data_IF_903576892237
#
_entry.id   IF_903576892237
#
_cell.length_a   1.000
_cell.length_b   1.000
_cell.length_c   1.000
_cell.angle_alpha   90.00
_cell.angle_beta   90.00
_cell.angle_gamma   90.00
#
_symmetry.space_group_name_H-M   'P 1'
#
loop_
_entity.id
_entity.type
_entity.pdbx_description
1 polymer ?
#
# COMPACT_ATOMS: atom_id res chain seq x y z
N UNK A 1 -51.51 58.44 47.19
CA UNK A 1 -50.17 58.62 47.39
C UNK A 1 -49.26 57.35 47.34
N UNK A 2 -49.10 57.53 46.04
CA UNK A 2 -47.84 56.59 45.73
C UNK A 2 -46.62 56.56 44.94
N UNK A 3 -45.85 56.29 45.79
CA UNK A 3 -44.28 56.84 45.47
C UNK A 3 -43.84 55.87 44.10
N UNK A 4 -43.25 56.52 42.78
CA UNK A 4 -42.74 55.55 41.65
C UNK A 4 -41.17 55.49 42.56
N UNK A 5 -40.57 54.24 42.09
CA UNK A 5 -38.98 53.93 42.23
C UNK A 5 -38.54 54.53 40.78
N UNK A 6 -37.61 55.03 41.35
CA UNK A 6 -36.37 55.61 40.19
C UNK A 6 -35.27 54.53 39.39
N UNK A 7 -35.31 54.05 38.42
CA UNK A 7 -34.61 52.78 38.05
C UNK A 7 -33.21 53.42 37.58
N UNK A 8 -32.23 52.62 38.07
CA UNK A 8 -30.50 52.85 37.96
C UNK A 8 -30.16 52.32 36.93
N UNK A 9 -29.85 52.26 35.55
CA UNK A 9 -29.27 51.49 34.63
C UNK A 9 -27.92 51.30 35.25
N UNK A 10 -27.61 50.19 35.46
CA UNK A 10 -26.01 49.85 35.71
C UNK A 10 -25.23 49.39 34.09
N UNK A 11 -23.99 50.31 33.85
CA UNK A 11 -23.09 50.57 32.77
C UNK A 11 -22.32 49.14 32.88
N UNK A 12 -22.84 47.80 33.76
CA UNK A 12 -21.31 47.28 33.62
C UNK A 12 -21.25 45.78 32.92
N UNK A 13 -22.37 45.46 31.98
CA UNK A 13 -22.82 44.64 31.05
C UNK A 13 -22.14 44.04 29.97
N UNK A 14 -21.20 45.27 29.18
CA UNK A 14 -21.16 44.81 27.85
C UNK A 14 -19.71 44.24 27.75
N UNK A 15 -18.74 44.87 29.15
CA UNK A 15 -17.79 44.19 29.51
C UNK A 15 -17.11 43.21 29.59
N UNK A 16 -18.10 42.27 30.05
CA UNK A 16 -18.79 40.58 30.77
C UNK A 16 -18.58 39.62 29.21
N UNK A 17 -19.39 39.99 28.00
CA UNK A 17 -19.85 39.45 26.97
C UNK A 17 -18.53 39.37 25.98
N UNK A 18 -17.99 40.55 26.01
CA UNK A 18 -16.65 40.55 24.87
C UNK A 18 -15.81 39.98 25.33
N UNK A 19 -15.93 39.40 27.02
CA UNK A 19 -14.40 39.09 27.28
C UNK A 19 -14.83 37.06 27.12
N UNK A 20 -16.47 36.55 27.28
CA UNK A 20 -16.61 35.34 27.45
C UNK A 20 -16.43 35.07 25.22
N UNK A 21 -17.00 36.06 24.48
CA UNK A 21 -16.58 35.86 23.51
C UNK A 21 -15.25 35.40 23.06
N UNK A 22 -14.28 36.50 23.37
CA UNK A 22 -12.85 35.96 23.04
C UNK A 22 -11.98 34.94 23.52
N UNK A 23 -12.62 34.17 24.89
CA UNK A 23 -12.56 32.81 25.56
C UNK A 23 -12.92 31.75 24.49
N UNK A 24 -14.53 32.47 23.98
CA UNK A 24 -14.92 30.93 23.55
C UNK A 24 -14.27 30.97 21.86
N UNK A 25 -13.24 32.07 21.29
CA UNK A 25 -12.85 31.99 19.94
C UNK A 25 -11.51 31.39 20.46
N UNK A 26 -10.63 31.57 21.34
CA UNK A 26 -9.57 30.92 22.00
C UNK A 26 -9.78 29.54 21.88
N UNK A 27 -10.76 29.37 23.03
CA UNK A 27 -10.53 27.66 23.04
C UNK A 27 -11.30 26.87 21.22
N UNK A 28 -11.69 27.62 20.74
CA UNK A 28 -12.06 26.66 19.57
C UNK A 28 -10.35 26.91 18.75
N UNK A 29 -9.66 27.34 18.80
CA UNK A 29 -8.51 27.81 18.31
C UNK A 29 -7.48 26.69 18.47
N UNK A 30 -7.65 26.42 19.66
CA UNK A 30 -6.62 25.46 20.85
C UNK A 30 -7.46 23.82 20.59
N UNK A 31 -8.55 23.85 20.37
CA UNK A 31 -9.52 22.59 19.58
C UNK A 31 -8.48 21.80 19.02
N UNK A 32 -8.50 23.11 16.95
CA UNK A 32 -7.99 22.80 16.06
C UNK A 32 -6.54 22.05 16.11
N UNK A 33 -5.93 22.40 17.11
CA UNK A 33 -4.51 21.71 17.07
C UNK A 33 -4.06 20.44 18.33
N UNK A 34 -5.03 20.21 18.54
CA UNK A 34 -4.76 18.51 18.90
C UNK A 34 -4.54 18.07 17.90
N UNK A 35 -2.92 17.88 18.02
CA UNK A 35 -2.58 16.55 17.24
C UNK A 35 -3.00 15.69 17.31
N UNK A 36 -4.19 15.10 16.71
CA UNK A 36 -4.12 13.50 16.85
C UNK A 36 -3.14 12.77 16.17
N UNK A 37 -2.45 12.09 17.13
CA UNK A 37 -1.63 11.42 16.51
C UNK A 37 -1.81 10.13 15.94
N UNK A 38 -2.46 10.53 14.92
CA UNK A 38 -3.01 9.25 14.18
C UNK A 38 -1.51 8.15 14.05
N UNK A 39 -1.91 6.99 14.68
CA UNK A 39 -1.13 5.85 15.24
C UNK A 39 -1.71 5.90 13.26
N UNK A 40 -0.35 5.57 12.43
CA UNK A 40 0.08 5.13 10.90
C UNK A 40 -0.05 3.58 11.47
N UNK A 41 -1.40 3.38 11.58
CA UNK A 41 -1.82 1.31 11.95
C UNK A 41 -0.92 0.86 10.51
N UNK A 42 0.34 0.78 10.71
CA UNK A 42 1.04 -0.36 9.36
C UNK A 42 0.36 -1.15 8.67
N UNK A 43 0.12 -0.64 7.26
CA UNK A 43 -0.39 -1.21 6.49
C UNK A 43 -0.70 -2.83 6.10
N UNK A 44 -0.82 -3.74 6.11
CA UNK A 44 -0.65 -4.93 6.44
C UNK A 44 -0.41 -5.70 5.23
N UNK A 45 1.06 -5.72 5.19
CA UNK A 45 1.29 -6.29 3.35
C UNK A 45 1.20 -7.86 3.50
N UNK A 46 1.14 -8.41 2.33
CA UNK A 46 1.16 -9.66 1.64
C UNK A 46 2.52 -9.79 1.42
N UNK A 47 3.37 -11.20 1.45
CA UNK A 47 4.58 -11.15 0.27
C UNK A 47 4.10 -12.30 0.30
N UNK A 48 4.16 -12.43 -1.23
CA UNK A 48 4.22 -13.72 -2.60
C UNK A 48 4.75 -13.81 -3.45
N UNK A 49 5.87 -14.75 -3.61
CA UNK A 49 6.78 -14.30 -4.79
C UNK A 49 6.22 -14.99 -5.78
N UNK A 50 5.08 -15.53 -6.38
CA UNK A 50 4.58 -16.05 -7.32
C UNK A 50 3.52 -14.15 -7.83
N UNK A 51 3.00 -13.97 -7.33
CA UNK A 51 1.65 -13.03 -7.04
C UNK A 51 2.59 -11.41 -7.40
N UNK A 52 4.17 -11.38 -6.39
CA UNK A 52 5.26 -10.15 -6.80
C UNK A 52 5.58 -10.22 -8.24
N UNK A 53 5.86 -11.21 -8.34
CA UNK A 53 6.17 -11.28 -10.11
C UNK A 53 5.18 -11.38 -11.23
N UNK A 54 3.92 -12.05 -11.09
CA UNK A 54 3.53 -11.41 -12.01
C UNK A 54 2.80 -10.12 -11.93
N UNK A 55 2.79 -9.54 -11.01
CA UNK A 55 2.33 -7.77 -10.78
C UNK A 55 3.51 -6.99 -11.43
N UNK A 56 5.16 -7.80 -11.22
CA UNK A 56 6.10 -7.07 -11.75
C UNK A 56 5.96 -7.24 -13.70
N UNK A 57 5.40 -8.43 -13.71
CA UNK A 57 5.46 -8.52 -15.29
C UNK A 57 4.25 -7.68 -16.16
N UNK A 58 3.44 -7.18 -15.11
CA UNK A 58 1.98 -6.29 -15.89
C UNK A 58 3.16 -5.15 -15.63
N UNK A 59 3.38 -4.70 -14.13
CA UNK A 59 4.01 -2.88 -14.15
C UNK A 59 5.56 -2.73 -15.06
N UNK A 60 5.50 -3.54 -15.61
CA UNK A 60 7.51 -3.12 -16.26
C UNK A 60 6.75 -2.51 -17.46
N UNK A 61 6.47 -3.27 -18.59
CA UNK A 61 6.09 -2.52 -20.04
C UNK A 61 5.86 -0.77 -19.64
N UNK A 62 4.69 -0.91 -18.28
CA UNK A 62 3.85 0.55 -18.48
C UNK A 62 4.86 1.48 -17.75
N UNK A 63 5.98 0.91 -16.60
CA UNK A 63 6.73 2.13 -16.02
C UNK A 63 7.67 2.39 -17.19
N UNK A 64 7.99 1.14 -17.77
CA UNK A 64 8.69 1.74 -19.11
C UNK A 64 8.50 2.97 -20.20
N UNK A 65 7.12 2.73 -20.61
CA UNK A 65 6.35 3.64 -21.07
C UNK A 65 6.30 4.89 -20.51
N UNK A 66 6.03 4.98 -19.27
CA UNK A 66 5.60 6.14 -18.30
C UNK A 66 7.51 6.74 -17.59
N UNK A 67 8.26 6.33 -18.25
CA UNK A 67 9.91 6.82 -18.02
C UNK A 67 10.11 6.56 -16.39
N UNK A 68 9.27 5.68 -15.99
CA UNK A 68 9.62 5.20 -14.76
C UNK A 68 10.21 4.09 -14.76
N UNK A 69 11.09 3.42 -15.36
CA UNK A 69 11.58 2.16 -15.36
C UNK A 69 13.35 2.26 -14.70
N UNK A 70 13.82 3.25 -14.18
CA UNK A 70 14.92 3.63 -13.58
C UNK A 70 14.75 4.44 -12.12
N UNK A 71 13.35 4.25 -11.97
CA UNK A 71 13.32 5.13 -10.78
C UNK A 71 12.72 4.07 -9.57
N UNK A 72 12.62 3.44 -9.60
CA UNK A 72 13.31 2.48 -8.17
C UNK A 72 11.33 2.71 -7.91
N UNK A 73 10.31 2.42 -8.76
CA UNK A 73 9.43 1.79 -8.35
C UNK A 73 8.50 0.92 -7.75
N UNK A 74 8.76 0.84 -6.35
CA UNK A 74 8.15 -0.09 -5.41
C UNK A 74 6.90 -0.61 -5.32
N UNK A 75 6.55 -2.06 -5.55
CA UNK A 75 5.27 -2.39 -5.64
C UNK A 75 5.17 -3.06 -4.54
N UNK A 76 3.78 -2.59 -4.03
CA UNK A 76 3.28 -3.41 -2.40
C UNK A 76 1.67 -4.35 -2.53
N UNK A 77 1.54 -5.06 -1.95
CA UNK A 77 0.63 -5.72 -1.80
C UNK A 77 0.10 -5.42 -0.31
N UNK A 78 -1.13 -5.24 -0.58
CA UNK A 78 -2.19 -4.88 1.10
C UNK A 78 -2.99 -6.05 1.10
N UNK A 79 -2.84 -6.42 1.95
CA UNK A 79 -4.15 -7.88 2.37
C UNK A 79 -4.99 -6.46 3.10
N UNK A 80 -5.98 -6.03 2.35
CA UNK A 80 -7.33 -5.75 2.12
C UNK A 80 -8.57 -6.25 1.03
N UNK A 81 -9.47 -6.11 1.24
CA UNK A 81 -10.73 -7.36 0.64
C UNK A 81 -10.94 -5.95 -0.86
N UNK A 82 -10.98 -4.83 -0.20
CA UNK A 82 -11.81 -3.89 -0.89
C UNK A 82 -10.82 -3.90 -2.24
N UNK A 83 -11.38 -3.66 -3.29
CA UNK A 83 -10.65 -2.78 -5.17
C UNK A 83 -9.95 -1.73 -4.61
N UNK A 84 -9.13 -1.63 -4.63
CA UNK A 84 -8.06 -0.24 -4.34
C UNK A 84 -6.50 -0.41 -4.91
N UNK A 85 -5.98 0.72 -5.32
CA UNK A 85 -4.51 0.58 -5.53
C UNK A 85 -4.35 2.52 -5.35
N UNK A 86 -3.31 2.29 -4.96
CA UNK A 86 -2.87 3.86 -4.93
C UNK A 86 -1.45 3.76 -4.45
N UNK A 87 -0.86 4.83 -4.71
CA UNK A 87 0.46 5.39 -4.73
C UNK A 87 0.86 6.55 -3.71
N UNK A 88 2.13 5.98 -3.01
CA UNK A 88 2.50 6.73 -2.47
C UNK A 88 4.02 7.51 -2.36
N UNK A 89 4.36 8.30 -2.45
CA UNK A 89 6.06 8.69 -3.02
C UNK A 89 6.31 7.79 -4.13
N UNK A 90 7.07 6.48 -4.32
CA UNK A 90 7.62 5.52 -5.45
C UNK A 90 6.89 4.41 -5.13
N UNK A 91 6.29 4.16 -4.12
CA UNK A 91 5.12 3.10 -4.28
C UNK A 91 4.02 2.90 -4.25
N UNK A 92 3.67 1.79 -4.99
CA UNK A 92 2.40 1.49 -6.10
C UNK A 92 2.07 0.11 -5.36
N UNK A 93 0.82 0.99 -4.11
CA UNK A 93 0.06 -0.26 -3.15
C UNK A 93 -1.33 -0.62 -4.09
N UNK A 94 -1.58 -2.13 -4.24
CA UNK A 94 -2.28 -2.95 -4.76
C UNK A 94 -2.89 -3.70 -3.56
N UNK A 95 -4.63 -3.20 -3.40
CA UNK A 95 -5.11 -4.69 -2.57
C UNK A 95 -5.26 -5.86 -3.33
N UNK A 96 -5.14 -6.88 -1.89
CA UNK A 96 -5.20 -7.64 -2.56
C UNK A 96 -7.11 -8.26 -3.05
N UNK A 97 -7.99 -7.74 -2.63
CA UNK A 97 -9.37 -7.53 -3.41
C UNK A 97 -9.08 -6.97 -4.91
N UNK A 98 -8.38 -5.81 -5.35
CA UNK A 98 -8.47 -5.68 -6.93
C UNK A 98 -8.17 -6.28 -7.37
N UNK A 99 -6.92 -7.63 -6.93
CA UNK A 99 -6.48 -8.64 -7.67
C UNK A 99 -7.31 -9.78 -7.69
N UNK A 100 -7.65 -10.04 -6.87
CA UNK A 100 -8.90 -11.18 -6.94
C UNK A 100 -10.04 -10.95 -7.59
N UNK A 101 -10.62 -9.54 -7.34
CA UNK A 101 -11.86 -9.11 -8.45
C UNK A 101 -11.80 -9.19 -9.94
N UNK A 102 -10.62 -8.61 -10.38
CA UNK A 102 -10.18 -8.26 -11.94
C UNK A 102 -10.39 -9.75 -12.50
N UNK A 103 -10.94 -9.78 -13.41
CA UNK A 103 -11.39 -11.19 -14.03
C UNK A 103 -10.23 -11.39 -14.85
N UNK A 104 -9.55 -10.08 -15.82
CA UNK A 104 -8.49 -10.21 -16.65
C UNK A 104 -7.32 -9.36 -16.24
N UNK A 105 -6.20 -9.91 -16.49
CA UNK A 105 -4.70 -8.96 -16.37
C UNK A 105 -4.95 -7.87 -16.92
N UNK A 106 -5.71 -7.35 -17.74
CA UNK A 106 -5.66 -5.82 -18.21
C UNK A 106 -6.25 -5.01 -17.42
N UNK A 107 -7.15 -5.42 -17.05
CA UNK A 107 -8.42 -4.59 -15.64
C UNK A 107 -7.15 -4.39 -14.81
N UNK A 108 -5.58 -5.11 -14.18
CA UNK A 108 -4.89 -4.45 -13.26
C UNK A 108 -3.92 -3.87 -13.95
N UNK A 109 -4.01 -4.46 -15.24
CA UNK A 109 -2.87 -3.17 -15.87
C UNK A 109 -3.35 -2.12 -16.30
N UNK A 110 -4.51 -2.00 -16.59
CA UNK A 110 -5.05 -0.76 -16.38
C UNK A 110 -4.92 0.50 -14.96
N UNK A 111 -5.44 -0.33 -14.01
CA UNK A 111 -5.31 0.00 -12.84
C UNK A 111 -3.65 0.68 -12.89
N UNK A 112 -2.79 0.03 -12.67
CA UNK A 112 -1.33 0.36 -13.03
C UNK A 112 -0.89 1.10 -13.91
N UNK A 113 -1.55 1.13 -15.10
CA UNK A 113 -1.53 2.67 -15.78
C UNK A 113 -2.01 3.99 -15.40
N UNK A 114 -2.68 4.09 -14.82
CA UNK A 114 -3.21 4.74 -14.20
C UNK A 114 -2.67 5.55 -12.87
N UNK A 115 -2.21 4.63 -12.47
CA UNK A 115 -1.78 4.73 -10.81
C UNK A 115 0.02 5.54 -11.09
N UNK A 116 0.60 5.17 -12.59
CA UNK A 116 1.83 5.05 -13.20
C UNK A 116 1.77 6.56 -13.82
N UNK A 117 0.28 7.17 -14.29
CA UNK A 117 0.12 8.27 -14.53
C UNK A 117 0.24 9.96 -13.50
N UNK A 118 -0.08 9.18 -12.17
CA UNK A 118 -0.10 10.05 -11.07
C UNK A 118 1.06 10.23 -10.70
N UNK A 119 2.36 9.05 -11.00
CA UNK A 119 3.64 9.16 -10.24
C UNK A 119 4.37 10.04 -11.16
N UNK A 120 4.47 9.65 -12.76
CA UNK A 120 4.83 10.20 -13.99
C UNK A 120 4.72 12.16 -13.70
N UNK A 121 3.38 11.95 -13.52
CA UNK A 121 2.26 13.37 -13.16
C UNK A 121 2.91 14.28 -11.86
N UNK A 122 3.82 13.71 -10.87
CA UNK A 122 4.29 14.16 -9.50
C UNK A 122 2.86 14.41 -9.21
N UNK A 123 1.44 13.79 -9.10
CA UNK A 123 0.65 14.58 -8.92
C UNK A 123 0.05 14.68 -7.00
N UNK A 124 0.75 13.58 -6.67
CA UNK A 124 0.89 13.59 -4.51
C UNK A 124 1.74 15.08 -4.46
N UNK A 125 2.68 15.44 -5.29
CA UNK A 125 3.29 16.35 -4.53
C UNK A 125 2.72 17.40 -4.57
N UNK A 126 2.19 18.36 -5.55
CA UNK A 126 1.05 19.03 -6.17
C UNK A 126 0.00 19.23 -5.20
N UNK A 127 -0.61 18.17 -5.28
CA UNK A 127 -1.67 17.82 -4.56
C UNK A 127 -1.14 18.24 -2.86
N UNK A 128 -0.13 18.30 -2.17
CA UNK A 128 0.39 18.65 -1.04
C UNK A 128 0.79 20.08 -1.18
N UNK A 129 1.29 20.79 -2.02
CA UNK A 129 1.50 22.14 -2.56
C UNK A 129 0.48 23.52 -2.34
N UNK A 130 -0.90 22.43 -3.22
CA UNK A 130 -2.20 22.68 -3.43
C UNK A 130 -2.93 22.78 -1.91
N UNK A 131 -2.57 21.80 -1.03
CA UNK A 131 -3.20 21.82 0.56
C UNK A 131 -2.44 22.90 1.44
N UNK A 132 -1.22 23.07 0.69
CA UNK A 132 -0.82 24.16 1.99
C UNK A 132 -0.90 25.15 1.66
N UNK A 133 -1.24 25.54 0.62
CA UNK A 133 -1.88 26.76 -0.68
C UNK A 133 -2.95 27.58 -0.09
N UNK A 134 -3.80 26.47 -0.30
CA UNK A 134 -5.37 26.16 0.26
C UNK A 134 -5.49 26.69 1.68
N UNK A 135 -4.64 25.90 2.48
CA UNK A 135 -4.61 25.83 4.17
C UNK A 135 -4.38 27.80 4.45
N UNK A 136 -3.23 28.26 3.74
CA UNK A 136 -2.85 29.60 3.96
C UNK A 136 -3.84 30.45 3.47
N UNK A 137 -4.69 30.14 2.53
CA UNK A 137 -5.58 31.32 1.86
C UNK A 137 -6.46 31.07 3.00
N UNK A 138 -7.45 29.62 3.33
CA UNK A 138 -8.10 29.82 4.86
C UNK A 138 -7.63 30.54 6.10
N UNK A 139 -6.44 30.35 6.12
CA UNK A 139 -6.51 31.34 7.64
C UNK A 139 -5.97 32.52 7.04
N UNK A 140 -5.68 33.25 5.88
CA UNK A 140 -5.97 34.42 6.01
C UNK A 140 -7.10 34.89 5.39
N UNK A 141 -8.06 34.11 4.98
CA UNK A 141 -9.79 34.65 5.22
C UNK A 141 -10.12 34.65 6.12
N UNK A 142 -9.74 34.21 7.19
CA UNK A 142 -10.35 33.98 8.63
C UNK A 142 -10.09 34.92 9.20
N UNK A 143 -8.62 35.43 9.28
CA UNK A 143 -8.13 36.58 10.12
C UNK A 143 -8.60 37.79 9.09
N UNK A 144 -8.61 38.20 7.85
CA UNK A 144 -9.68 39.21 7.38
C UNK A 144 -10.97 39.30 8.03
N UNK A 145 -11.14 38.55 7.75
CA UNK A 145 -12.93 37.92 7.59
C UNK A 145 -12.99 38.53 9.81
N UNK A 146 -12.05 37.77 10.45
CA UNK A 146 -12.07 38.03 12.36
C UNK A 146 -11.80 39.52 12.59
N UNK A 147 -10.97 40.70 11.36
CA UNK A 147 -10.44 41.34 11.19
C UNK A 147 -12.17 42.99 10.95
N UNK A 148 -12.42 42.31 9.90
CA UNK A 148 -13.48 42.99 9.49
C UNK A 148 -14.90 43.16 10.33
N UNK A 149 -15.08 41.79 11.40
CA UNK A 149 -16.08 41.43 12.51
C UNK A 149 -15.96 42.44 13.47
N UNK A 150 -14.47 42.18 13.98
CA UNK A 150 -13.90 43.40 15.38
C UNK A 150 -13.85 44.76 14.56
N UNK A 151 -13.95 44.87 13.93
CA UNK A 151 -13.77 46.29 13.24
C UNK A 151 -15.25 47.09 12.83
N UNK A 152 -16.37 46.10 12.48
CA UNK A 152 -17.57 46.05 12.07
C UNK A 152 -18.35 46.72 13.43
N UNK A 153 -18.26 45.64 14.71
CA UNK A 153 -18.78 45.63 15.95
C UNK A 153 -17.82 47.07 16.86
N UNK A 154 -16.99 47.30 16.32
CA UNK A 154 -16.33 48.75 16.81
C UNK A 154 -17.00 50.43 16.62
N UNK A 155 -17.40 50.04 15.08
CA UNK A 155 -17.75 50.97 14.02
C UNK A 155 -19.63 51.05 14.07
N UNK A 156 -20.41 49.66 14.25
CA UNK A 156 -21.31 49.62 15.19
C UNK A 156 -22.30 49.36 13.68
N UNK A 157 -21.04 49.06 12.21
CA UNK A 157 -21.56 48.71 11.33
C UNK A 157 -22.07 47.41 11.30
N UNK A 158 -23.12 46.86 11.08
CA UNK A 158 -23.89 45.59 10.93
C UNK A 158 -23.18 44.87 9.26
N UNK A 159 -23.40 46.11 8.21
CA UNK A 159 -22.52 45.53 6.97
C UNK A 159 -21.05 44.97 7.20
N UNK A 160 -20.24 46.05 7.90
CA UNK A 160 -18.70 45.31 7.55
C UNK A 160 -18.67 43.83 8.69
N UNK A 161 -19.55 43.60 9.82
CA UNK A 161 -19.67 42.43 10.60
C UNK A 161 -20.34 41.53 9.41
N UNK A 162 -21.33 41.69 8.53
CA UNK A 162 -21.95 40.75 8.11
C UNK A 162 -20.74 40.14 6.86
N UNK A 163 -20.27 40.93 6.30
CA UNK A 163 -18.82 40.91 5.34
C UNK A 163 -17.96 39.81 6.12
N UNK A 164 -17.49 40.40 7.03
CA UNK A 164 -16.37 39.65 7.49
C UNK A 164 -16.83 38.44 8.21
N UNK A 165 -17.94 37.79 8.68
CA UNK A 165 -18.78 36.65 8.39
C UNK A 165 -18.81 35.92 6.94
N UNK A 166 -18.61 36.06 6.01
CA UNK A 166 -18.95 35.95 4.78
C UNK A 166 -17.65 35.68 4.19
N UNK A 167 -16.66 36.46 4.33
CA UNK A 167 -14.99 36.24 4.08
C UNK A 167 -14.61 35.28 4.76
N UNK A 168 -14.96 35.07 6.27
CA UNK A 168 -14.17 34.24 7.11
C UNK A 168 -14.45 32.32 6.55
N UNK A 169 -16.03 32.65 6.43
CA UNK A 169 -16.75 31.43 6.09
C UNK A 169 -16.49 31.18 4.47
N UNK A 170 -16.93 31.80 3.65
CA UNK A 170 -16.18 31.58 1.90
C UNK A 170 -14.85 31.15 1.77
N UNK A 171 -13.63 31.42 2.72
CA UNK A 171 -12.73 31.20 2.39
C UNK A 171 -12.32 29.75 2.26
N UNK A 172 -12.67 29.33 3.67
CA UNK A 172 -12.62 27.56 3.36
C UNK A 172 -13.53 26.85 2.50
N UNK A 173 -14.74 26.80 2.19
CA UNK A 173 -15.32 26.76 0.69
C UNK A 173 -14.89 27.16 -0.42
N UNK A 174 -13.99 28.12 -0.77
CA UNK A 174 -13.53 27.92 -2.29
C UNK A 174 -12.09 27.61 -2.08
N UNK A 175 -11.58 27.37 -1.08
CA UNK A 175 -10.26 26.29 -0.97
C UNK A 175 -10.60 25.23 -0.94
N UNK A 176 -11.93 24.50 -0.20
CA UNK A 176 -12.01 22.98 -0.73
C UNK A 176 -12.91 22.77 -2.04
N UNK A 177 -12.89 23.61 -2.64
CA UNK A 177 -13.67 23.86 -4.03
C UNK A 177 -12.29 23.73 -4.97
N UNK A 178 -11.36 24.64 -5.33
CA UNK A 178 -10.34 24.66 -5.55
C UNK A 178 -9.42 23.09 -5.41
N UNK A 179 -9.46 22.38 -4.33
CA UNK A 179 -8.58 21.23 -4.23
C UNK A 179 -9.64 20.46 -4.85
N UNK A 180 -10.51 19.90 -4.66
CA UNK A 180 -11.86 18.95 -5.55
C UNK A 180 -11.50 19.45 -7.02
N UNK A 181 -11.57 20.89 -7.84
CA UNK A 181 -11.11 20.91 -9.06
C UNK A 181 -9.99 20.55 -9.60
N UNK A 182 -9.08 20.64 -8.58
CA UNK A 182 -7.51 20.55 -9.04
C UNK A 182 -7.68 18.71 -9.15
N UNK A 183 -8.27 17.67 -8.12
CA UNK A 183 -8.09 16.28 -8.18
C UNK A 183 -8.84 16.07 -9.25
N UNK A 184 -9.72 16.74 -9.95
CA UNK A 184 -10.45 16.28 -10.86
C UNK A 184 -9.50 16.18 -12.34
N UNK A 185 -8.76 17.20 -12.20
CA UNK A 185 -8.25 17.79 -13.43
C UNK A 185 -7.05 16.72 -13.28
N UNK A 186 -6.53 16.03 -12.18
CA UNK A 186 -4.98 15.26 -12.43
C UNK A 186 -5.62 14.07 -12.67
N UNK A 187 -7.01 13.24 -11.91
CA UNK A 187 -7.47 12.19 -12.31
C UNK A 187 -7.77 11.83 -13.93
N UNK A 188 -8.28 12.94 -14.74
CA UNK A 188 -8.59 13.31 -16.32
C UNK A 188 -6.87 13.00 -16.71
N UNK A 189 -6.14 13.82 -16.44
CA UNK A 189 -4.37 13.26 -16.48
C UNK A 189 -3.96 12.59 -16.65
N UNK A 190 -4.17 11.83 -15.63
CA UNK A 190 -3.87 10.28 -15.14
C UNK A 190 -4.56 8.80 -16.03
N UNK A 191 -6.01 9.40 -16.49
CA UNK A 191 -6.63 8.27 -17.01
C UNK A 191 -5.69 8.80 -18.86
N UNK A 192 -5.87 9.93 -19.00
CA UNK A 192 -4.93 10.36 -20.77
C UNK A 192 -3.53 9.42 -20.60
N UNK A 193 -3.02 9.42 -19.92
CA UNK A 193 -1.72 8.87 -19.89
C UNK A 193 -1.74 7.44 -19.34
N UNK A 194 -2.51 6.88 -19.06
CA UNK A 194 -2.45 5.64 -18.82
C UNK A 194 -3.04 4.73 -20.06
N UNK A 195 -3.78 5.57 -20.73
CA UNK A 195 -4.31 4.85 -22.18
C UNK A 195 -2.98 5.52 -23.18
N UNK A 196 -2.64 6.83 -22.95
CA UNK A 196 -1.15 6.89 -23.41
C UNK A 196 0.06 5.38 -23.24
N UNK A 197 0.08 4.61 -22.21
CA UNK A 197 1.15 4.08 -21.95
C UNK A 197 0.35 2.60 -22.47
N UNK A 198 -0.54 2.50 -21.99
CA UNK A 198 -1.57 1.23 -22.94
C UNK A 198 -1.10 1.20 -24.08
N UNK A 199 -1.95 2.13 -24.90
CA UNK A 199 -0.69 2.23 -26.08
C UNK A 199 0.50 1.59 -26.81
N UNK A 200 1.32 2.49 -25.95
CA UNK A 200 2.72 2.36 -26.19
C UNK A 200 2.93 1.16 -25.85
N UNK A 201 2.26 0.20 -25.20
CA UNK A 201 2.48 -1.33 -24.93
C UNK A 201 1.70 -1.88 -25.39
N UNK A 202 1.03 -1.86 -26.80
CA UNK A 202 -0.06 -2.82 -27.56
C UNK A 202 -0.97 -2.98 -27.07
N UNK A 203 -1.47 -2.60 -25.40
CA UNK A 203 -2.73 -3.40 -25.03
C UNK A 203 -3.93 -2.47 -25.03
N UNK A 204 -4.75 -3.20 -24.62
CA UNK A 204 -6.23 -2.25 -24.49
C UNK A 204 -6.69 -1.65 -23.45
N UNK A 205 -7.26 -0.23 -23.63
CA UNK A 205 -7.75 0.55 -22.44
C UNK A 205 -9.35 -0.50 -21.79
N UNK A 206 -9.72 -1.16 -22.70
CA UNK A 206 -11.08 -1.72 -22.34
C UNK A 206 -11.06 -2.38 -20.34
N UNK A 207 -9.88 -2.90 -19.96
CA UNK A 207 -10.11 -2.98 -18.74
C UNK A 207 -10.25 -2.29 -17.79
N UNK A 208 -9.89 -0.86 -17.95
CA UNK A 208 -10.20 0.37 -17.19
C UNK A 208 -11.91 0.62 -16.89
N UNK A 209 -12.49 0.64 -18.12
CA UNK A 209 -13.70 1.06 -18.51
C UNK A 209 -14.21 -0.17 -18.00
N UNK A 210 -13.98 -1.38 -17.80
CA UNK A 210 -14.63 -2.88 -17.05
C UNK A 210 -14.40 -2.89 -15.51
N UNK A 211 -13.07 -1.66 -14.85
CA UNK A 211 -13.21 -1.48 -13.68
C UNK A 211 -14.03 -0.59 -13.14
N UNK A 212 -13.99 0.69 -13.96
CA UNK A 212 -14.84 1.93 -13.66
C UNK A 212 -16.47 1.08 -14.19
N UNK A 213 -16.93 0.60 -14.48
CA UNK A 213 -18.54 -0.05 -14.58
C UNK A 213 -18.60 -0.96 -13.60
N UNK A 214 -17.48 -1.62 -12.93
CA UNK A 214 -18.03 -2.55 -11.43
C UNK A 214 -17.90 -1.45 -10.74
N UNK A 215 -17.27 -0.44 -10.43
CA UNK A 215 -17.65 0.48 -9.31
C UNK A 215 -18.79 1.72 -9.43
N UNK A 216 -19.47 1.62 -11.01
CA UNK A 216 -20.90 1.98 -11.11
C UNK A 216 -22.39 1.18 -10.63
N UNK A 217 -21.68 -0.13 -11.08
CA UNK A 217 -22.39 -1.15 -10.56
C UNK A 217 -22.72 -1.28 -9.08
N UNK A 218 -21.70 -1.21 -8.10
CA UNK A 218 -21.49 -1.46 -6.96
C UNK A 218 -22.04 -0.52 -6.19
N UNK A 219 -22.07 1.08 -6.70
CA UNK A 219 -22.88 1.94 -5.93
C UNK A 219 -24.14 2.18 -6.35
N UNK A 220 -24.80 1.16 -7.44
CA UNK A 220 -26.25 0.97 -7.25
C UNK A 220 -26.98 -0.25 -6.04
N UNK A 221 -26.23 -0.81 -5.55
CA UNK A 221 -25.97 -1.89 -4.73
C UNK A 221 -26.15 -1.43 -3.43
N UNK A 222 -25.14 -1.14 -3.22
CA UNK A 222 -25.39 -0.61 -1.42
C UNK A 222 -25.19 0.59 -0.61
N UNK A 223 -26.09 1.14 -1.52
CA UNK A 223 -26.54 2.30 -0.88
C UNK A 223 -25.91 3.32 0.29
N UNK A 224 -25.01 2.90 1.19
CA UNK A 224 -24.53 3.77 2.25
C UNK A 224 -22.88 3.51 2.00
N UNK A 225 -22.07 2.73 1.53
CA UNK A 225 -20.81 2.69 1.44
C UNK A 225 -20.12 2.56 0.39
N UNK A 226 -19.46 4.06 0.72
CA UNK A 226 -18.76 4.31 -0.43
C UNK A 226 -17.18 3.48 -0.74
N UNK A 227 -17.33 3.06 -1.54
CA UNK A 227 -15.93 2.22 -2.24
C UNK A 227 -14.90 3.36 -1.99
N UNK A 228 -13.39 2.69 -1.26
CA UNK A 228 -12.61 3.52 -1.06
C UNK A 228 -11.56 3.54 -1.94
N UNK A 229 -11.79 3.08 -3.30
CA UNK A 229 -11.08 3.88 -4.73
C UNK A 229 -12.14 5.13 -4.96
N UNK A 230 -12.95 4.98 -4.73
CA UNK A 230 -13.46 6.49 -5.10
C UNK A 230 -13.53 7.80 -4.34
N UNK A 231 -13.24 7.04 -2.86
CA UNK A 231 -12.57 8.04 -2.20
C UNK A 231 -11.52 8.79 -2.60
N UNK A 232 -10.45 8.22 -3.04
CA UNK A 232 -9.08 8.11 -3.45
C UNK A 232 -8.88 8.63 -4.93
N UNK A 233 -10.06 8.08 -5.68
CA UNK A 233 -9.97 8.85 -7.23
C UNK A 233 -11.79 8.93 -7.53
N UNK A 234 -11.87 10.12 -7.39
CA UNK A 234 -13.11 10.96 -8.27
C UNK A 234 -13.58 10.74 -9.19
N UNK A 235 -14.73 9.23 -9.25
CA UNK A 235 -15.30 9.04 -10.88
C UNK A 235 -16.45 9.57 -10.60
N UNK A 236 -17.02 11.49 -11.35
CA UNK A 236 -17.81 12.03 -12.12
C UNK A 236 -18.14 11.07 -13.49
N UNK A 237 -19.35 10.76 -14.27
CA UNK A 237 -20.18 10.74 -15.57
C UNK A 237 -19.07 11.22 -16.35
N UNK A 238 -18.68 12.27 -16.07
CA UNK A 238 -17.76 12.95 -17.49
C UNK A 238 -16.74 12.20 -17.71
N UNK A 239 -16.01 11.74 -16.83
CA UNK A 239 -14.44 11.10 -16.57
C UNK A 239 -14.59 10.19 -17.85
N UNK A 240 -15.43 9.02 -17.04
CA UNK A 240 -16.05 7.69 -17.71
C UNK A 240 -16.48 8.02 -19.15
N UNK A 241 -17.09 8.89 -19.40
CA UNK A 241 -17.51 9.38 -21.01
C UNK A 241 -16.23 9.85 -22.01
N UNK A 242 -15.46 10.34 -20.95
CA UNK A 242 -13.94 10.88 -21.43
C UNK A 242 -13.22 9.58 -21.93
N UNK A 243 -12.88 9.07 -20.95
CA UNK A 243 -12.41 7.77 -21.25
C UNK A 243 -13.32 6.59 -22.11
N UNK A 244 -14.21 6.44 -22.01
CA UNK A 244 -14.67 5.70 -23.49
C UNK A 244 -13.92 5.97 -24.44
N UNK A 245 -14.79 7.73 -25.14
CA UNK A 245 -13.90 8.21 -25.91
C UNK A 245 -12.17 7.08 -26.70
N UNK A 246 -11.41 7.95 -25.15
CA UNK A 246 -9.89 7.74 -25.43
C UNK A 246 -9.56 6.35 -26.14
N UNK A 247 -10.43 5.26 -25.27
CA UNK A 247 -10.09 3.91 -25.43
C UNK A 247 -11.22 4.06 -26.83
N UNK A 248 -11.77 4.06 -26.94
CA UNK A 248 -12.47 3.53 -28.72
C UNK A 248 -11.91 4.31 -29.87
N UNK A 249 -11.21 5.29 -29.50
CA UNK A 249 -10.26 5.88 -30.54
C UNK A 249 -8.62 4.71 -30.88
N UNK A 250 -8.31 4.08 -29.59
CA UNK A 250 -6.83 3.34 -30.05
C UNK A 250 -7.40 2.52 -30.66
N UNK A 251 -5.76 2.23 -31.35
CA UNK A 251 -5.45 1.08 -32.17
C UNK A 251 -5.54 -0.15 -31.60
N UNK A 252 -5.29 -0.29 -30.11
CA UNK A 252 -5.41 -1.69 -29.72
C UNK A 252 -6.95 -1.89 -28.67
N UNK A 253 -8.00 -1.42 -29.29
CA UNK A 253 -9.29 -1.12 -28.26
C UNK A 253 -9.54 -2.78 -28.79
N UNK A 254 -8.88 -4.06 -29.30
CA UNK A 254 -9.46 -5.01 -29.57
C UNK A 254 -8.36 -6.30 -28.74
N UNK A 255 -7.61 -5.46 -28.37
CA UNK A 255 -6.03 -6.33 -28.07
C UNK A 255 -6.86 -7.12 -26.53
N UNK A 256 -6.65 -8.29 -26.82
CA UNK A 256 -6.86 -9.49 -26.09
C UNK A 256 -5.60 -9.83 -25.06
N UNK A 257 -5.43 -10.02 -23.54
CA UNK A 257 -4.17 -10.75 -23.31
C UNK A 257 -3.73 -11.91 -23.34
N UNK A 258 -2.67 -12.32 -23.64
CA UNK A 258 -2.10 -13.66 -24.14
C UNK A 258 -2.89 -14.65 -23.21
N UNK A 259 -3.28 -16.10 -23.60
CA UNK A 259 -3.94 -16.99 -22.62
C UNK A 259 -3.10 -17.36 -21.74
N UNK A 260 -1.46 -17.23 -21.83
CA UNK A 260 -0.45 -17.79 -21.11
C UNK A 260 -0.75 -16.62 -19.41
N UNK A 261 -0.70 -15.54 -20.12
CA UNK A 261 -0.91 -14.16 -18.90
C UNK A 261 -2.00 -14.18 -17.94
N UNK A 262 -3.16 -15.03 -18.59
CA UNK A 262 -4.84 -15.12 -18.17
C UNK A 262 -4.37 -16.13 -17.24
N UNK A 263 -4.37 -17.18 -17.77
CA UNK A 263 -3.85 -18.43 -16.83
C UNK A 263 -2.68 -18.13 -15.32
N UNK A 264 -2.03 -17.21 -15.59
CA UNK A 264 -1.03 -16.98 -14.74
C UNK A 264 -2.27 -16.34 -13.55
N UNK A 265 -2.88 -14.85 -14.30
CA UNK A 265 -3.62 -14.53 -13.37
C UNK A 265 -4.99 -15.19 -12.82
N UNK A 266 -5.54 -15.87 -13.44
CA UNK A 266 -6.46 -17.03 -12.48
C UNK A 266 -6.00 -17.82 -11.67
N UNK A 267 -4.97 -18.33 -11.35
CA UNK A 267 -4.06 -19.10 -10.75
C UNK A 267 -3.73 -18.21 -9.62
N UNK A 268 -3.45 -16.65 -9.88
CA UNK A 268 -3.11 -15.38 -8.83
C UNK A 268 -4.73 -15.30 -7.76
N UNK A 269 -5.75 -15.01 -9.12
CA UNK A 269 -6.75 -15.25 -8.41
C UNK A 269 -7.76 -16.29 -7.06
N UNK A 270 -7.33 -17.47 -7.89
CA UNK A 270 -7.51 -18.69 -6.94
C UNK A 270 -6.95 -18.38 -5.58
N UNK A 271 -5.13 -18.35 -6.12
CA UNK A 271 -4.38 -18.42 -4.69
C UNK A 271 -5.08 -17.48 -3.96
N UNK A 272 -5.37 -15.82 -3.62
CA UNK A 272 -6.01 -14.96 -3.22
C UNK A 272 -6.99 -15.69 -2.50
N UNK A 273 -7.82 -16.12 -3.18
CA UNK A 273 -9.36 -16.14 -2.88
C UNK A 273 -9.22 -17.66 -1.49
N UNK A 274 -8.21 -18.18 -1.68
CA UNK A 274 -7.92 -19.86 -0.68
C UNK A 274 -7.03 -19.28 0.53
N UNK A 275 -6.50 -18.28 0.99
CA UNK A 275 -5.70 -17.55 1.76
C UNK A 275 -6.46 -16.66 2.21
N UNK A 276 -7.63 -16.13 1.54
CA UNK A 276 -7.70 -14.82 2.42
C UNK A 276 -9.40 -14.58 2.07
N UNK A 277 -10.29 -15.23 1.26
CA UNK A 277 -11.54 -14.85 0.85
C UNK A 277 -11.82 -16.72 1.50
N UNK A 278 -11.59 -17.89 1.74
CA UNK A 278 -11.72 -18.65 2.22
C UNK A 278 -12.41 -19.67 1.50
N UNK A 279 -12.47 -20.92 1.68
CA UNK A 279 -13.05 -21.87 1.14
C UNK A 279 -14.15 -21.98 0.19
N UNK A 280 -15.03 -21.06 0.18
CA UNK A 280 -16.06 -21.14 -0.44
C UNK A 280 -15.46 -20.18 -1.81
N UNK A 281 -14.80 -19.26 -1.48
CA UNK A 281 -14.42 -18.11 -2.39
C UNK A 281 -13.42 -18.89 -3.60
N UNK A 282 -12.82 -19.40 -3.05
CA UNK A 282 -11.76 -20.33 -4.19
C UNK A 282 -12.13 -21.77 -5.05
N UNK A 283 -13.55 -22.42 -3.80
CA UNK A 283 -14.05 -22.90 -4.77
C UNK A 283 -15.04 -22.32 -5.84
N UNK A 284 -15.50 -21.52 -5.45
CA UNK A 284 -16.36 -20.46 -7.10
C UNK A 284 -15.32 -20.35 -8.14
N UNK A 285 -14.06 -19.98 -8.05
CA UNK A 285 -13.44 -19.83 -8.58
C UNK A 285 -12.84 -20.91 -9.51
N UNK A 286 -12.60 -21.64 -8.74
CA UNK A 286 -12.06 -23.37 -9.12
C UNK A 286 -13.62 -23.44 -10.33
N UNK A 287 -14.50 -24.13 -9.82
CA UNK A 287 -15.64 -23.74 -10.76
C UNK A 287 -16.16 -23.53 -12.18
N UNK A 288 -15.52 -21.70 -12.55
CA UNK A 288 -15.31 -21.07 -13.59
C UNK A 288 -14.87 -21.94 -14.45
N UNK A 289 -13.44 -22.88 -14.29
CA UNK A 289 -13.13 -23.36 -15.70
C UNK A 289 -12.62 -24.61 -15.06
N UNK A 290 -13.84 -25.99 -15.14
CA UNK A 290 -13.04 -26.75 -14.38
C UNK A 290 -12.25 -27.60 -15.03
N UNK A 291 -10.93 -28.47 -14.52
CA UNK A 291 -9.92 -29.33 -15.33
C UNK A 291 -8.48 -27.92 -16.02
N UNK A 292 -8.90 -27.03 -16.01
CA UNK A 292 -8.21 -25.97 -16.59
C UNK A 292 -6.16 -26.04 -15.08
N UNK A 293 -5.69 -25.58 -16.24
CA UNK A 293 -4.41 -25.85 -15.22
C UNK A 293 -4.49 -24.59 -13.64
N UNK A 294 -5.27 -23.75 -13.97
CA UNK A 294 -5.41 -22.56 -12.60
C UNK A 294 -6.95 -23.26 -11.27
N UNK A 295 -7.93 -23.77 -12.19
CA UNK A 295 -8.25 -25.00 -10.97
C UNK A 295 -7.36 -26.02 -10.72
N UNK A 296 -6.53 -26.49 -11.03
CA UNK A 296 -5.91 -27.85 -10.66
C UNK A 296 -5.25 -27.37 -9.56
N UNK A 297 -4.35 -26.14 -10.16
CA UNK A 297 -3.39 -25.58 -8.80
C UNK A 297 -4.15 -24.52 -7.93
N UNK A 298 -5.91 -24.26 -8.25
CA UNK A 298 -6.14 -23.92 -7.14
C UNK A 298 -6.82 -25.23 -6.32
N UNK A 299 -7.19 -26.45 -6.63
CA UNK A 299 -7.51 -27.97 -6.03
C UNK A 299 -6.35 -28.27 -5.12
N UNK A 300 -5.11 -27.86 -5.71
CA UNK A 300 -3.42 -28.17 -4.99
C UNK A 300 -3.58 -27.39 -3.76
N UNK A 301 -3.91 -26.04 -3.87
CA UNK A 301 -3.81 -25.19 -2.51
C UNK A 301 -5.04 -25.32 -1.54
N UNK A 302 -6.25 -25.81 -2.06
CA UNK A 302 -7.41 -26.13 -1.08
C UNK A 302 -6.89 -27.06 -0.19
N UNK A 303 -6.30 -28.38 -1.08
CA UNK A 303 -5.93 -29.95 -0.11
C UNK A 303 -4.86 -29.55 0.52
N UNK A 304 -3.74 -28.61 0.35
CA UNK A 304 -3.07 -27.99 1.12
C UNK A 304 -3.69 -26.90 2.53
N UNK A 305 -4.32 -26.52 2.34
CA UNK A 305 -4.94 -25.43 3.41
C UNK A 305 -5.92 -26.15 4.12
N UNK A 306 -6.25 -26.71 3.29
CA UNK A 306 -7.77 -27.77 4.65
C UNK A 306 -8.10 -29.32 4.03
N UNK A 307 -7.30 -29.65 3.57
CA UNK A 307 -7.38 -30.86 3.19
C UNK A 307 -6.45 -31.90 3.45
N UNK A 308 -6.07 -32.63 2.94
CA UNK A 308 -5.10 -33.72 2.85
C UNK A 308 -3.61 -33.79 2.34
N UNK A 309 -2.35 -33.28 3.29
CA UNK A 309 -1.39 -33.49 2.81
C UNK A 309 -0.78 -33.97 1.68
N UNK A 310 -1.26 -35.19 1.94
CA UNK A 310 -0.81 -36.17 0.61
C UNK A 310 -1.60 -35.85 -0.68
N UNK A 311 -2.98 -35.92 -0.47
CA UNK A 311 -3.56 -35.20 -1.47
C UNK A 311 -2.83 -33.96 -2.50
N UNK A 312 -2.75 -33.28 -1.83
CA UNK A 312 -1.80 -31.65 -2.04
C UNK A 312 -0.67 -32.41 -2.48
N UNK A 313 -0.05 -33.15 -1.81
CA UNK A 313 1.33 -33.61 -2.84
C UNK A 313 1.20 -34.39 -3.69
N UNK A 314 0.59 -35.06 -3.99
CA UNK A 314 0.15 -35.87 -5.25
C UNK A 314 -0.20 -34.60 -6.31
N UNK A 315 -1.05 -33.87 -6.18
CA UNK A 315 -1.53 -32.62 -7.13
C UNK A 315 -0.15 -31.66 -7.59
N UNK A 316 0.58 -30.97 -6.83
CA UNK A 316 1.50 -30.52 -6.54
C UNK A 316 2.54 -31.16 -7.56
N UNK A 317 2.96 -32.63 -7.04
CA UNK A 317 3.57 -33.20 -8.48
C UNK A 317 3.01 -33.27 -9.45
N UNK A 318 1.81 -33.28 -10.19
CA UNK A 318 1.29 -33.20 -11.02
C UNK A 318 1.82 -32.05 -11.51
N UNK A 319 1.56 -30.99 -11.06
CA UNK A 319 1.86 -29.38 -11.49
C UNK A 319 3.17 -30.01 -12.32
N UNK A 320 3.87 -29.88 -11.28
CA UNK A 320 5.70 -30.08 -11.51
C UNK A 320 5.69 -30.88 -12.92
N UNK A 321 4.82 -31.66 -13.23
CA UNK A 321 5.10 -33.12 -14.04
C UNK A 321 4.71 -32.31 -15.53
N UNK A 322 3.76 -31.25 -15.50
CA UNK A 322 3.32 -30.49 -16.53
C UNK A 322 4.12 -29.44 -16.62
N UNK A 323 4.62 -28.75 -15.55
CA UNK A 323 5.59 -27.13 -16.19
C UNK A 323 6.93 -27.25 -15.17
N UNK A 324 7.69 -28.01 -15.45
CA UNK A 324 8.55 -28.45 -14.63
C UNK A 324 9.75 -27.55 -14.50
N UNK A 325 9.39 -26.58 -14.94
CA UNK A 325 10.46 -25.02 -14.82
C UNK A 325 9.52 -23.60 -14.32
N UNK A 326 8.09 -24.18 -13.72
CA UNK A 326 8.11 -23.09 -12.70
C UNK A 326 8.07 -23.11 -11.37
N UNK A 327 8.71 -21.89 -11.02
CA UNK A 327 9.38 -22.33 -9.46
C UNK A 327 8.05 -22.04 -8.61
N UNK A 328 7.04 -21.74 -8.92
CA UNK A 328 6.20 -21.92 -7.76
C UNK A 328 5.23 -23.29 -7.49
N UNK A 329 5.33 -23.76 -8.20
CA UNK A 329 4.60 -25.50 -7.93
C UNK A 329 6.22 -25.94 -7.11
N UNK A 330 7.81 -25.97 -7.25
CA UNK A 330 8.54 -26.16 -6.36
C UNK A 330 8.26 -25.50 -4.72
N UNK A 331 7.72 -24.23 -5.12
CA UNK A 331 7.79 -23.79 -3.79
C UNK A 331 6.48 -24.16 -3.02
N UNK A 332 5.37 -24.20 -3.62
CA UNK A 332 4.14 -25.03 -3.29
C UNK A 332 4.70 -26.36 -2.62
N UNK A 333 5.21 -27.35 -3.43
CA UNK A 333 5.74 -28.45 -3.22
C UNK A 333 6.56 -28.55 -1.70
N UNK A 334 7.62 -27.39 -1.78
CA UNK A 334 8.27 -26.76 -0.31
C UNK A 334 7.71 -26.72 0.99
N UNK A 335 6.33 -25.91 0.07
CA UNK A 335 5.20 -25.57 1.87
C UNK A 335 4.76 -27.05 1.98
N UNK A 336 3.94 -27.40 1.53
CA UNK A 336 3.12 -28.81 2.03
C UNK A 336 4.37 -29.87 2.35
N UNK A 337 5.99 -29.97 2.00
CA UNK A 337 6.39 -30.65 2.53
C UNK A 337 7.09 -29.95 4.40
N UNK A 338 6.88 -28.34 4.06
CA UNK A 338 7.37 -28.37 5.69
C UNK A 338 6.08 -28.25 6.60
N UNK A 339 4.77 -28.16 6.15
CA UNK A 339 3.71 -28.56 6.92
C UNK A 339 3.53 -30.08 7.47
N UNK A 340 4.09 -31.17 6.28
CA UNK A 340 4.11 -32.25 6.84
C UNK A 340 5.40 -32.56 7.48
N UNK A 341 6.11 -31.86 8.06
CA UNK A 341 7.52 -32.03 8.77
C UNK A 341 7.80 -32.93 8.14
N UNK A 342 8.52 -33.10 7.04
CA UNK A 342 9.69 -33.05 5.95
C UNK A 342 10.28 -31.93 5.67
N UNK A 343 11.14 -31.77 6.58
CA UNK A 343 12.25 -30.38 6.00
C UNK A 343 13.74 -30.45 4.79
N UNK A 344 13.68 -31.74 4.64
CA UNK A 344 14.94 -32.31 4.05
C UNK A 344 14.33 -32.19 2.86
N UNK A 345 13.21 -32.95 2.23
CA UNK A 345 12.26 -33.01 0.97
C UNK A 345 12.26 -31.34 0.92
N UNK A 346 11.90 -30.85 1.55
CA UNK A 346 11.53 -29.26 1.34
C UNK A 346 12.50 -28.19 0.97
N UNK A 347 13.27 -28.43 1.79
CA UNK A 347 14.86 -27.70 1.29
C UNK A 347 15.12 -28.23 -0.23
N UNK A 348 15.22 -29.38 -0.66
CA UNK A 348 15.23 -30.01 -2.14
C UNK A 348 14.04 -29.20 -2.77
N UNK A 349 13.06 -29.31 -2.42
CA UNK A 349 12.01 -28.59 -3.35
C UNK A 349 12.03 -26.98 -3.63
N UNK A 350 12.76 -26.13 -2.65
CA UNK A 350 12.73 -24.36 -2.25
C UNK A 350 13.95 -24.50 -3.27
N UNK A 351 15.18 -25.41 -2.97
CA UNK A 351 16.33 -25.31 -3.67
C UNK A 351 16.29 -25.28 -4.97
N UNK A 352 15.21 -25.90 -5.42
CA UNK A 352 14.74 -25.90 -6.89
C UNK A 352 13.66 -24.66 -7.47
N UNK A 353 12.92 -24.36 -6.17
CA UNK A 353 12.63 -22.91 -6.68
C UNK A 353 13.86 -21.94 -7.17
N UNK A 354 14.48 -21.83 -6.03
CA UNK A 354 15.33 -20.75 -5.95
C UNK A 354 16.09 -20.70 -7.39
N UNK A 355 16.77 -21.88 -7.84
CA UNK A 355 17.09 -22.06 -9.06
C UNK A 355 16.56 -21.87 -10.61
N UNK A 356 15.14 -22.22 -10.20
CA UNK A 356 13.97 -21.67 -11.73
C UNK A 356 13.47 -20.00 -11.43
N UNK A 357 13.81 -19.32 -10.05
CA UNK A 357 13.00 -17.97 -10.62
C UNK A 357 13.91 -17.36 -11.46
N UNK A 358 13.23 -16.75 -12.35
CA UNK A 358 13.79 -16.15 -13.29
C UNK A 358 14.02 -14.63 -13.05
N UNK A 359 13.31 -13.82 -11.70
CA UNK A 359 13.06 -12.73 -10.87
C UNK A 359 14.29 -12.76 -10.22
N UNK A 360 14.51 -13.54 -9.41
CA UNK A 360 15.71 -14.04 -8.89
C UNK A 360 14.52 -12.90 -7.13
N UNK A 361 13.58 -13.63 -6.82
CA UNK A 361 12.50 -13.28 -5.68
C UNK A 361 13.57 -13.07 -4.37
N UNK A 362 13.54 -12.17 -3.28
CA UNK A 362 14.29 -11.99 -2.28
C UNK A 362 13.44 -13.17 -0.91
N UNK A 363 12.54 -13.58 -1.37
CA UNK A 363 11.54 -14.30 -0.70
C UNK A 363 11.92 -15.98 -0.62
N UNK A 364 11.69 -16.45 -1.90
CA UNK A 364 12.58 -18.15 -2.47
C UNK A 364 13.11 -18.33 -1.59
N UNK A 365 14.71 -17.75 -1.33
CA UNK A 365 15.87 -18.01 -0.88
C UNK A 365 15.88 -18.02 1.25
N UNK A 366 14.78 -16.94 1.13
CA UNK A 366 14.18 -17.36 2.34
C UNK A 366 13.58 -17.99 3.19
N UNK A 367 12.73 -18.57 2.18
CA UNK A 367 12.30 -19.78 2.38
C UNK A 367 12.84 -21.20 2.60
N UNK A 368 13.68 -21.53 1.75
CA UNK A 368 14.82 -22.50 1.69
C UNK A 368 15.51 -22.11 3.12
N UNK A 369 15.81 -21.37 3.47
CA UNK A 369 16.83 -21.04 5.00
C UNK A 369 15.93 -21.25 5.64
N UNK A 370 14.53 -21.35 5.94
CA UNK A 370 13.80 -22.16 7.13
C UNK A 370 13.78 -23.19 7.39
N UNK A 371 13.38 -23.78 5.89
CA UNK A 371 13.74 -25.42 5.85
C UNK A 371 14.86 -25.91 6.35
N UNK A 372 16.12 -25.14 5.86
CA UNK A 372 17.41 -25.89 6.37
C UNK A 372 18.05 -25.28 7.90
N UNK A 373 16.40 -24.43 8.46
CA UNK A 373 16.99 -24.55 9.68
C UNK A 373 16.25 -25.49 10.67
N UNK A 374 14.87 -26.00 10.12
CA UNK A 374 14.06 -27.01 10.50
C UNK A 374 14.83 -28.44 10.34
N UNK A 375 16.16 -28.23 9.52
CA UNK A 375 16.79 -29.85 9.46
C UNK A 375 18.16 -29.84 11.27
N UNK A 376 18.16 -28.43 11.40
CA UNK A 376 18.84 -28.62 13.08
C UNK A 376 20.25 -28.96 13.11
N UNK A 377 21.04 -29.06 12.04
CA UNK A 377 22.19 -29.97 11.94
C UNK A 377 22.82 -28.26 11.98
N UNK A 378 24.23 -28.37 12.46
CA UNK A 378 25.31 -26.90 12.49
C UNK A 378 25.71 -26.90 11.05
N UNK A 379 25.55 -27.93 9.52
CA UNK A 379 25.72 -27.39 8.70
C UNK A 379 24.90 -26.81 7.57
N UNK A 380 23.41 -27.52 8.33
CA UNK A 380 22.37 -26.78 7.56
C UNK A 380 21.94 -25.60 8.15
N UNK A 381 21.82 -24.83 9.27
CA UNK A 381 22.63 -23.88 10.00
C UNK A 381 23.02 -22.83 9.15
N UNK A 382 24.18 -23.29 9.37
CA UNK A 382 25.20 -22.04 8.05
C UNK A 382 24.71 -22.19 6.79
N UNK A 383 24.07 -23.45 6.19
CA UNK A 383 23.62 -22.91 5.05
C UNK A 383 22.53 -22.08 4.81
N UNK A 384 21.72 -22.27 6.01
CA UNK A 384 20.24 -21.07 6.25
C UNK A 384 20.80 -20.03 6.45
N UNK A 385 21.99 -19.42 6.39
CA UNK A 385 22.11 -17.97 6.88
C UNK A 385 22.73 -17.54 5.41
N UNK A 386 23.25 -18.27 4.62
CA UNK A 386 23.84 -18.02 3.62
C UNK A 386 22.74 -17.91 2.56
N UNK A 387 21.46 -18.57 2.70
CA UNK A 387 20.56 -18.33 1.74
C UNK A 387 19.73 -17.36 2.21
N UNK A 388 19.64 -16.89 3.70
CA UNK A 388 18.58 -15.87 4.61
C UNK A 388 19.18 -14.58 3.88
N UNK A 389 20.38 -15.03 4.01
CA UNK A 389 20.83 -13.63 3.65
C UNK A 389 21.08 -13.01 2.00
N UNK A 390 21.46 -13.99 1.58
CA UNK A 390 20.73 -13.93 -0.13
C UNK A 390 19.49 -13.52 -0.53
N UNK A 391 18.38 -14.09 0.44
CA UNK A 391 16.95 -13.22 -0.04
C UNK A 391 16.95 -11.96 0.66
N UNK A 392 17.64 -11.38 2.03
CA UNK A 392 17.75 -10.28 2.47
C UNK A 392 18.49 -9.27 1.68
N UNK A 393 19.83 -9.60 0.75
CA UNK A 393 20.33 -8.76 -0.06
C UNK A 393 19.43 -8.05 -1.21
N UNK A 394 18.42 -8.83 -1.69
CA UNK A 394 17.50 -9.09 -2.50
C UNK A 394 16.45 -8.16 -1.94
N UNK A 395 16.02 -8.15 -0.90
CA UNK A 395 14.60 -7.19 -0.69
C UNK A 395 15.00 -7.26 0.93
N UNK A 396 15.41 -5.94 1.54
CA UNK A 396 15.79 -5.15 2.74
C UNK A 396 14.32 -5.53 3.21
N UNK A 397 13.62 -5.29 2.95
CA UNK A 397 11.96 -4.96 3.82
C UNK A 397 11.36 -6.01 4.58
N UNK A 398 12.31 -7.26 3.82
CA UNK A 398 12.12 -9.14 4.66
C UNK A 398 11.61 -9.03 6.06
N UNK A 399 11.02 -8.19 6.78
CA UNK A 399 11.23 -8.72 8.30
C UNK A 399 11.32 -10.18 8.89
N UNK A 400 10.46 -10.88 8.12
CA UNK A 400 10.46 -12.38 8.39
C UNK A 400 11.89 -12.90 8.25
N UNK A 401 12.43 -12.40 7.16
CA UNK A 401 13.94 -12.86 7.16
C UNK A 401 14.58 -12.82 7.76
N UNK A 402 14.81 -11.14 8.09
CA UNK A 402 15.60 -11.09 9.56
C UNK A 402 14.86 -11.94 10.91
N UNK A 403 14.01 -12.23 11.22
CA UNK A 403 13.89 -12.93 12.50
C UNK A 403 14.52 -14.14 12.30
N UNK A 404 14.51 -14.98 10.85
CA UNK A 404 14.83 -16.37 10.87
C UNK A 404 16.34 -16.25 10.99
N UNK A 405 17.05 -15.17 10.35
CA UNK A 405 18.20 -14.69 10.34
C UNK A 405 19.01 -14.93 11.81
N UNK A 406 18.42 -14.20 12.56
CA UNK A 406 18.81 -14.15 14.03
C UNK A 406 18.44 -15.23 14.78
N UNK A 407 17.55 -15.84 14.37
CA UNK A 407 17.19 -17.60 15.27
C UNK A 407 18.37 -18.00 14.73
N UNK A 408 18.99 -18.01 13.26
CA UNK A 408 19.82 -19.27 12.76
C UNK A 408 21.11 -19.02 13.70
N UNK A 409 21.87 -17.65 13.76
CA UNK A 409 23.06 -17.43 14.30
C UNK A 409 22.52 -17.97 15.84
N UNK A 410 21.65 -17.48 16.64
CA UNK A 410 21.34 -17.61 17.98
C UNK A 410 21.78 -19.17 18.16
N UNK A 411 21.36 -20.15 17.64
CA UNK A 411 21.65 -21.72 17.13
C UNK A 411 22.70 -22.29 16.79
N UNK A 412 23.60 -21.15 15.82
CA UNK A 412 24.67 -21.38 15.59
C UNK A 412 25.84 -20.85 17.16
N UNK A 413 25.15 -19.65 18.21
CA UNK A 413 26.03 -19.37 19.21
C UNK A 413 26.58 -18.05 18.56
N UNK A 414 25.92 -17.59 17.41
CA UNK A 414 26.42 -16.36 17.28
C UNK A 414 26.02 -14.63 17.77
N UNK A 415 26.03 -15.37 18.85
CA UNK A 415 24.77 -13.52 19.55
C UNK A 415 25.16 -12.74 19.00
N UNK A 416 26.30 -11.74 18.96
CA UNK A 416 26.32 -10.63 18.09
C UNK A 416 25.70 -10.34 16.86
N UNK A 417 25.87 -11.60 15.69
CA UNK A 417 25.25 -11.31 14.95
C UNK A 417 23.44 -11.50 14.54
N UNK A 418 23.18 -12.44 15.89
CA UNK A 418 21.45 -12.45 16.11
C UNK A 418 20.98 -11.19 16.46
N UNK A 419 21.97 -10.60 17.18
CA UNK A 419 21.46 -9.07 17.79
C UNK A 419 21.28 -8.35 16.95
N UNK A 420 22.11 -8.15 16.15
CA UNK A 420 22.42 -7.02 14.74
C UNK A 420 20.93 -7.42 13.65
N UNK A 421 20.70 -8.52 13.07
CA UNK A 421 20.04 -8.92 12.31
C UNK A 421 18.43 -9.26 12.85
N UNK A 422 18.36 -9.15 14.43
CA UNK A 422 17.00 -8.47 15.15
C UNK A 422 16.65 -6.87 15.37
N UNK A 423 17.96 -6.10 15.13
CA UNK A 423 17.90 -4.84 15.11
C UNK A 423 17.63 -4.61 13.49
N UNK A 424 18.22 -5.21 12.67
CA UNK A 424 17.50 -4.71 11.32
C UNK A 424 16.29 -4.78 10.88
N UNK A 425 15.57 -6.19 11.85
CA UNK A 425 14.38 -6.45 11.60
C UNK A 425 13.13 -5.49 12.08
N UNK A 426 13.79 -5.30 13.23
CA UNK A 426 13.14 -3.95 14.10
C UNK A 426 13.06 -2.48 12.71
N UNK A 427 14.51 -2.00 12.53
CA UNK A 427 14.56 -1.00 11.53
C UNK A 427 13.78 -1.37 10.40
N UNK A 428 13.70 -2.11 9.66
CA UNK A 428 13.22 -1.66 8.81
C UNK A 428 11.28 -2.28 8.44
N UNK A 429 10.77 -2.72 10.13
CA UNK A 429 9.54 -2.52 11.09
C UNK A 429 9.48 -0.97 10.67
N UNK A 430 10.09 -0.34 10.96
CA UNK A 430 9.77 1.22 11.64
C UNK A 430 9.98 0.98 13.13
N UNK A 431 10.63 0.42 13.77
CA UNK A 431 10.40 0.11 15.23
C UNK A 431 11.87 0.56 15.24
N UNK A 432 12.43 1.93 15.37
CA UNK A 432 14.10 2.34 15.34
C UNK A 432 14.21 2.46 17.06
N UNK A 433 12.91 2.04 18.04
CA UNK A 433 13.55 2.21 19.48
C UNK A 433 14.50 1.25 19.51
N UNK A 434 13.44 0.23 19.26
CA UNK A 434 13.96 -1.07 19.45
C UNK A 434 15.44 -1.77 18.54
N UNK A 435 15.20 -0.74 17.33
CA UNK A 435 16.11 -1.62 16.12
C UNK A 435 17.93 -0.91 17.18
N UNK A 436 17.65 0.24 17.75
CA UNK A 436 19.04 0.93 18.21
C UNK A 436 19.42 0.16 19.35
N UNK A 437 18.61 -0.20 20.31
CA UNK A 437 18.80 -1.42 21.51
C UNK A 437 19.55 -2.21 20.87
N UNK A 438 18.55 -3.08 19.76
CA UNK A 438 19.31 -4.39 19.45
C UNK A 438 21.12 -3.67 18.74
N UNK A 439 20.96 -2.85 18.33
CA UNK A 439 22.01 -2.63 17.42
C UNK A 439 23.34 -2.32 18.57
N UNK A 440 22.99 -1.79 19.62
CA UNK A 440 23.94 -1.33 20.56
C UNK A 440 24.56 -2.51 22.01
N UNK A 441 23.69 -3.32 21.53
CA UNK A 441 23.97 -4.57 22.17
C UNK A 441 24.61 -5.45 21.44
N UNK A 442 24.72 -5.70 19.92
CA UNK A 442 25.30 -5.97 19.27
C UNK A 442 26.59 -5.38 18.97
N UNK A 443 26.89 -4.32 18.77
CA UNK A 443 28.06 -3.41 18.75
C UNK A 443 29.32 -3.95 19.56
N UNK A 444 28.60 -4.11 21.23
CA UNK A 444 29.49 -4.39 22.56
C UNK A 444 30.77 -5.30 21.60
N UNK A 445 29.89 -6.81 21.08
CA UNK A 445 30.69 -7.59 20.72
C UNK A 445 31.17 -7.96 19.47
N UNK A 446 30.72 -6.69 19.12
CA UNK A 446 31.33 -6.94 17.65
C UNK A 446 32.78 -6.47 17.09
N UNK A 447 33.24 -6.38 16.63
CA UNK A 447 34.67 -5.95 16.22
C UNK A 447 34.77 -4.50 15.54
N UNK A 448 35.35 -3.46 16.04
CA UNK A 448 35.37 -2.31 15.62
C UNK A 448 35.96 -2.42 14.07
N UNK A 449 34.80 -1.39 13.30
CA UNK A 449 35.41 -1.48 12.09
C UNK A 449 34.87 -2.56 10.91
N UNK A 450 34.41 -3.92 11.61
CA UNK A 450 33.89 -4.58 10.87
C UNK A 450 32.99 -4.56 9.83
N UNK A 451 32.05 -5.43 8.71
CA UNK A 451 30.78 -4.86 8.39
C UNK A 451 29.54 -4.79 9.21
N UNK A 452 29.48 -5.51 10.40
CA UNK A 452 28.56 -5.87 11.76
C UNK A 452 28.48 -4.44 11.76
N UNK A 453 29.51 -4.36 12.62
CA UNK A 453 29.75 -2.80 13.74
C UNK A 453 29.43 -1.67 12.80
N UNK A 454 29.76 -1.25 11.54
CA UNK A 454 29.67 -0.24 11.04
C UNK A 454 28.42 -0.35 11.08
N UNK A 455 27.52 -1.04 10.49
CA UNK A 455 25.93 -1.46 9.96
C UNK A 455 24.99 -1.14 11.43
N UNK A 456 25.85 -1.66 12.87
CA UNK A 456 25.18 -1.37 13.89
C UNK A 456 24.83 0.26 14.42
N UNK A 457 26.41 0.54 13.80
CA UNK A 457 26.71 2.44 14.07
C UNK A 457 25.76 3.02 13.36
N UNK A 458 25.44 2.85 11.99
CA UNK A 458 24.51 3.63 11.00
C UNK A 458 22.62 3.24 11.66
N UNK A 459 22.54 1.77 12.29
CA UNK A 459 21.13 1.78 12.54
C UNK A 459 21.15 2.52 14.19
N UNK A 460 22.16 2.62 14.96
CA UNK A 460 22.31 4.04 16.01
C UNK A 460 21.99 4.98 15.56
N UNK A 461 22.90 5.45 14.70
CA UNK A 461 23.02 7.10 14.03
C UNK A 461 21.65 7.34 13.47
N UNK A 462 20.86 6.83 13.41
CA UNK A 462 19.72 7.42 12.57
C UNK A 462 18.43 7.54 12.90
N UNK A 463 18.02 8.95 12.51
CA UNK A 463 17.02 9.76 13.05
C UNK A 463 16.04 9.69 11.88
N UNK A 464 14.73 9.13 12.41
CA UNK A 464 13.59 9.36 11.41
C UNK A 464 12.81 10.93 11.30
N UNK A 465 13.31 12.08 11.96
CA UNK A 465 12.46 13.09 12.33
C UNK A 465 13.82 14.23 11.06
N UNK A 466 14.65 13.83 10.70
CA UNK A 466 15.63 14.12 9.76
C UNK A 466 16.10 15.82 10.23
N UNK A 467 16.05 16.16 11.57
CA UNK A 467 16.41 17.15 12.62
C UNK A 467 17.73 16.90 12.63
N UNK A 468 18.98 16.71 11.84
CA UNK A 468 20.03 17.06 12.76
C UNK A 468 20.32 17.30 13.78
N UNK A 469 20.89 16.55 14.99
CA UNK A 469 21.13 16.82 16.38
C UNK A 469 22.20 18.36 15.82
N UNK A 470 22.13 19.76 16.01
CA UNK A 470 22.81 20.72 16.00
C UNK A 470 23.97 20.48 17.24
#
# INVERSE_FOLDING_TARGET
MQSRPKSTMSKSSIGKTARGFATLLLAAAVAVTGSVTAFAQAVPVVRDAEIEALVRDYARPIFKAAGLANDGVDIVLVNDQSFNAFVTGRRLFINTGALMQAETPNEIIGVIAHEAGHIAGGHQQKLRDQLERAKTMAIIATLLGAGAIVAGATTNSRGLAGAGMGVAAGGGEMAQRSILAYQRTEESTADRSAITYLNATGQSGLGMLKTFARFQSALSLSGTQVDPYRISHPMPQERIANLEVLVKQSPNVDKVDPPALQQRHDMMRIKIAAYMGGQAAATRLIRKAPGSLASRYGEAQMAYLYGNLGAALTKANALIKEQPKNPYFQEMRGDILMKANKPKDAADAYAKAVSLDPVRSGLLPVSLGQALMAIGTPDSLKKAVVQINNGLGRDKENTVGYRYLAQAYGELGNIPAAELATAEGHFYSGDYTNAKIFAMRAQKDLKRGEPGWIRAQDIINYNPSGKLKK
#
